data_IF_350853927561
#
_entry.id   IF_350853927561
#
_cell.length_a   1.000
_cell.length_b   1.000
_cell.length_c   1.000
_cell.angle_alpha   90.00
_cell.angle_beta   90.00
_cell.angle_gamma   90.00
#
_symmetry.space_group_name_H-M   'P 1'
#
loop_
_entity.id
_entity.type
_entity.pdbx_description
1 polymer ?
#
# COMPACT_ATOMS: atom_id res chain seq x y z
N UNK A 1 1.15 1.79 74.93
CA UNK A 1 1.08 0.81 73.98
C UNK A 1 -0.29 0.44 74.24
N UNK A 2 -1.46 0.86 73.16
CA UNK A 2 -2.69 0.70 73.35
C UNK A 2 -3.63 0.20 71.77
N UNK A 3 -4.08 -0.93 71.66
CA UNK A 3 -4.55 -1.43 70.50
C UNK A 3 -6.22 -1.37 70.60
N UNK A 4 -6.72 -1.04 69.66
CA UNK A 4 -8.17 -0.86 68.85
C UNK A 4 -7.98 -0.49 67.26
N UNK A 5 -9.27 -0.61 66.80
CA UNK A 5 -9.55 -1.52 65.89
C UNK A 5 -9.51 -1.85 64.65
N UNK A 6 -10.00 -2.81 64.05
CA UNK A 6 -9.87 -3.22 62.70
C UNK A 6 -10.82 -2.17 62.04
N UNK A 7 -11.29 -1.20 60.83
CA UNK A 7 -12.12 -1.27 59.97
C UNK A 7 -12.39 -1.52 58.40
N UNK A 8 -13.01 -2.57 58.24
CA UNK A 8 -13.85 -3.22 57.08
C UNK A 8 -13.76 -2.19 55.36
N UNK A 9 -13.40 -3.76 54.74
CA UNK A 9 -13.69 -3.17 53.39
C UNK A 9 -14.04 -1.94 52.70
N UNK A 10 -13.76 -1.95 51.10
CA UNK A 10 -14.14 -1.11 49.96
C UNK A 10 -14.10 -2.59 49.31
N UNK A 11 -14.95 -2.89 48.44
CA UNK A 11 -14.87 -3.64 47.53
C UNK A 11 -14.19 -3.50 46.01
N UNK A 12 -13.45 -4.33 45.62
CA UNK A 12 -13.35 -4.73 43.94
C UNK A 12 -14.62 -4.99 43.32
N UNK A 13 -14.64 -4.89 42.46
CA UNK A 13 -15.75 -4.56 41.23
C UNK A 13 -15.40 -6.03 40.46
N UNK A 14 -16.53 -6.53 40.26
CA UNK A 14 -16.40 -7.67 39.43
C UNK A 14 -15.38 -7.85 38.24
N UNK A 15 -14.78 -8.79 38.03
CA UNK A 15 -13.76 -9.29 36.62
C UNK A 15 -14.91 -10.04 36.30
N UNK A 16 -15.45 -9.82 34.86
CA UNK A 16 -16.68 -10.61 34.22
C UNK A 16 -15.22 -11.74 33.54
N UNK A 17 -15.90 -12.87 34.29
CA UNK A 17 -16.18 -14.06 33.36
C UNK A 17 -14.87 -14.46 32.48
N UNK A 18 -14.28 -14.60 33.07
CA UNK A 18 -12.85 -15.95 31.67
C UNK A 18 -13.73 -17.36 31.39
N UNK A 19 -13.69 -17.20 30.10
CA UNK A 19 -14.21 -18.61 30.13
C UNK A 19 -12.92 -19.17 30.01
N UNK A 20 -13.04 -21.09 30.36
CA UNK A 20 -11.73 -21.85 30.89
C UNK A 20 -11.28 -22.35 29.55
N UNK A 21 -9.95 -21.67 29.31
CA UNK A 21 -8.82 -22.39 28.41
C UNK A 21 -8.84 -23.94 28.26
N UNK A 22 -8.79 -24.65 27.45
CA UNK A 22 -8.42 -26.12 27.26
C UNK A 22 -7.63 -26.66 28.51
N UNK A 23 -8.14 -27.29 28.97
CA UNK A 23 -7.68 -28.40 29.67
C UNK A 23 -5.46 -28.81 29.65
N UNK A 24 -4.42 -28.44 29.72
CA UNK A 24 -3.35 -28.99 29.34
C UNK A 24 -2.96 -29.88 30.80
N UNK A 25 -1.86 -30.32 30.24
CA UNK A 25 -1.23 -30.86 31.41
C UNK A 25 0.21 -30.75 31.84
N UNK A 26 0.05 -30.34 33.30
CA UNK A 26 1.59 -29.67 33.27
C UNK A 26 2.33 -30.16 33.68
N UNK A 27 3.54 -29.57 33.16
CA UNK A 27 4.98 -30.20 33.65
C UNK A 27 5.08 -30.28 34.59
N UNK A 28 5.70 -31.66 35.35
CA UNK A 28 5.70 -32.21 36.66
C UNK A 28 7.55 -31.42 36.93
N UNK A 29 7.74 -30.90 37.71
CA UNK A 29 8.84 -30.36 38.51
C UNK A 29 9.14 -30.85 39.84
N UNK A 30 10.72 -30.96 39.92
CA UNK A 30 10.44 -31.65 41.76
C UNK A 30 10.57 -30.14 42.50
N UNK A 31 9.81 -30.17 43.34
CA UNK A 31 8.77 -29.15 43.67
C UNK A 31 9.74 -28.10 45.16
N UNK A 32 10.30 -26.91 44.75
CA UNK A 32 10.47 -25.79 44.79
C UNK A 32 9.50 -24.71 44.83
N UNK A 33 9.25 -24.56 46.38
CA UNK A 33 8.43 -23.59 46.58
C UNK A 33 8.13 -22.45 45.52
N UNK A 34 9.65 -21.73 45.30
CA UNK A 34 9.90 -20.60 44.29
C UNK A 34 9.95 -20.86 42.88
N UNK A 35 9.75 -22.33 42.17
CA UNK A 35 9.69 -22.67 40.85
C UNK A 35 8.68 -22.61 39.70
N UNK A 36 8.76 -23.17 39.44
CA UNK A 36 7.86 -23.80 37.72
C UNK A 36 6.75 -24.79 38.41
N UNK A 37 5.87 -24.24 39.30
CA UNK A 37 4.97 -24.87 39.70
C UNK A 37 3.45 -25.09 38.77
N UNK A 38 2.65 -26.31 38.59
CA UNK A 38 1.54 -26.15 37.84
C UNK A 38 0.65 -25.31 37.30
N UNK A 39 0.33 -24.19 38.91
CA UNK A 39 0.17 -23.17 38.77
C UNK A 39 0.23 -22.05 38.08
N UNK A 40 1.67 -22.00 37.72
CA UNK A 40 2.36 -20.78 37.49
C UNK A 40 2.29 -20.81 36.03
N UNK A 41 2.51 -22.57 35.55
CA UNK A 41 2.57 -22.64 34.47
C UNK A 41 1.30 -22.36 33.89
N UNK A 42 -0.02 -22.32 34.26
CA UNK A 42 -1.34 -21.83 33.55
C UNK A 42 -1.09 -20.59 34.07
N UNK A 43 -1.00 -20.05 34.67
CA UNK A 43 -0.89 -18.28 34.82
C UNK A 43 0.03 -17.72 33.84
N UNK A 44 1.06 -18.56 33.55
CA UNK A 44 1.97 -17.82 33.08
C UNK A 44 1.38 -18.14 31.13
N UNK A 45 0.91 -19.26 31.18
CA UNK A 45 -0.18 -19.35 29.53
C UNK A 45 -1.29 -17.99 29.13
N UNK A 46 -2.03 -18.19 30.26
CA UNK A 46 -3.04 -17.06 30.38
C UNK A 46 -2.69 -15.58 30.33
N UNK A 47 -1.44 -15.30 31.17
CA UNK A 47 -0.71 -13.93 31.11
C UNK A 47 -0.28 -13.91 29.48
N UNK A 48 0.14 -14.92 28.77
CA UNK A 48 0.77 -14.87 27.81
C UNK A 48 -0.09 -14.65 26.33
N UNK A 49 -1.40 -15.07 26.58
CA UNK A 49 -2.81 -15.35 25.74
C UNK A 49 -3.36 -14.07 25.98
N UNK A 50 -2.92 -13.13 26.78
CA UNK A 50 -3.87 -11.98 27.46
C UNK A 50 -2.75 -10.91 26.64
N UNK A 51 -1.25 -10.92 26.75
CA UNK A 51 -0.30 -9.77 26.38
C UNK A 51 0.12 -9.88 25.29
N UNK A 52 0.56 -10.98 24.94
CA UNK A 52 1.34 -11.75 23.87
C UNK A 52 2.89 -11.22 23.80
N UNK A 53 2.97 -10.98 25.08
CA UNK A 53 4.79 -10.78 25.74
C UNK A 53 5.21 -11.11 26.86
N UNK A 54 6.29 -12.36 26.38
CA UNK A 54 6.63 -13.35 27.26
C UNK A 54 7.33 -12.37 28.47
N UNK A 55 8.21 -11.25 28.52
CA UNK A 55 8.34 -10.61 29.49
C UNK A 55 7.31 -9.89 30.33
N UNK A 56 6.26 -9.45 29.86
CA UNK A 56 5.08 -9.02 30.81
C UNK A 56 4.52 -10.32 31.43
N UNK A 57 4.01 -11.36 30.55
CA UNK A 57 3.75 -12.48 31.01
C UNK A 57 4.76 -13.41 32.47
N UNK A 58 6.18 -13.14 32.23
CA UNK A 58 6.92 -13.79 33.11
C UNK A 58 7.20 -12.65 34.63
N UNK A 59 6.84 -12.05 34.51
CA UNK A 59 6.99 -10.68 35.25
C UNK A 59 5.42 -10.76 36.25
N UNK A 60 4.22 -11.16 35.85
CA UNK A 60 3.17 -11.38 35.97
C UNK A 60 3.03 -12.60 36.91
N UNK A 61 3.90 -14.09 36.91
CA UNK A 61 4.24 -14.90 37.32
C UNK A 61 5.66 -14.88 38.95
N UNK A 62 6.14 -13.68 38.34
CA UNK A 62 7.21 -13.97 39.35
C UNK A 62 8.62 -14.32 39.04
N UNK A 63 8.20 -14.67 37.60
CA UNK A 63 9.89 -15.42 37.51
C UNK A 63 10.18 -14.70 36.18
N UNK A 64 11.62 -15.31 35.53
CA UNK A 64 12.94 -14.92 35.11
C UNK A 64 12.50 -15.70 33.50
N UNK A 65 12.56 -14.91 32.17
CA UNK A 65 12.32 -15.16 31.07
C UNK A 65 13.06 -15.80 30.48
N UNK A 66 14.43 -16.49 31.07
CA UNK A 66 15.47 -17.38 30.47
C UNK A 66 14.87 -18.77 30.93
N UNK A 67 14.21 -18.40 32.36
CA UNK A 67 13.58 -19.82 32.98
C UNK A 67 12.32 -20.42 31.84
N UNK A 68 11.34 -19.17 31.20
CA UNK A 68 10.53 -19.93 30.88
C UNK A 68 10.85 -20.47 29.40
N UNK A 69 11.87 -19.81 28.87
CA UNK A 69 12.63 -20.67 27.57
C UNK A 69 13.20 -21.91 28.00
N UNK A 70 13.89 -22.42 29.21
CA UNK A 70 14.55 -23.09 29.92
C UNK A 70 13.23 -24.43 29.94
N UNK A 71 12.52 -23.93 30.41
CA UNK A 71 11.22 -25.01 30.70
C UNK A 71 10.70 -25.47 29.40
N UNK A 72 10.43 -24.17 28.43
CA UNK A 72 9.91 -24.46 26.97
C UNK A 72 10.88 -25.92 25.98
N UNK A 73 12.39 -25.18 26.61
CA UNK A 73 13.35 -26.60 25.76
C UNK A 73 13.25 -28.06 26.10
N UNK A 74 12.39 -28.74 27.62
CA UNK A 74 12.41 -29.54 28.26
C UNK A 74 11.72 -30.43 27.33
N UNK A 75 12.25 -32.41 27.39
CA UNK A 75 11.83 -33.31 26.02
C UNK A 75 10.07 -33.57 26.36
N UNK A 76 9.93 -33.25 27.81
CA UNK A 76 8.85 -34.07 28.68
C UNK A 76 8.25 -32.34 28.85
N UNK A 77 8.33 -31.21 27.83
CA UNK A 77 7.03 -29.82 27.61
C UNK A 77 6.80 -29.72 26.64
N UNK A 78 6.01 -30.77 26.18
CA UNK A 78 5.37 -31.22 24.70
C UNK A 78 4.27 -30.05 25.06
N UNK A 79 3.77 -30.21 25.94
CA UNK A 79 1.74 -29.96 26.01
C UNK A 79 1.92 -28.34 26.54
N UNK A 80 3.60 -27.53 27.05
CA UNK A 80 3.32 -26.56 27.66
C UNK A 80 3.74 -25.43 25.99
N UNK A 81 4.64 -26.48 25.53
CA UNK A 81 4.76 -25.63 23.90
C UNK A 81 3.88 -25.17 23.41
N UNK A 82 3.13 -26.40 23.43
CA UNK A 82 1.44 -26.18 22.56
C UNK A 82 1.05 -25.01 23.01
N UNK A 83 0.31 -25.20 24.12
CA UNK A 83 -0.40 -24.14 24.91
C UNK A 83 0.13 -22.64 24.53
N UNK A 84 1.84 -22.49 24.94
CA UNK A 84 2.35 -21.39 24.21
C UNK A 84 2.28 -20.99 23.37
N UNK A 85 2.18 -21.81 21.91
CA UNK A 85 1.79 -21.50 20.67
C UNK A 85 0.63 -20.89 20.31
N UNK A 86 -0.49 -21.91 20.91
CA UNK A 86 -2.17 -21.48 21.20
C UNK A 86 -2.01 -19.90 21.66
N UNK A 87 -1.16 -19.47 23.18
CA UNK A 87 -1.69 -18.01 23.42
C UNK A 87 -1.16 -17.01 22.53
N UNK A 88 0.48 -17.61 22.24
CA UNK A 88 0.69 -16.71 21.03
C UNK A 88 -0.01 -15.85 19.75
N UNK A 89 -0.80 -17.23 19.46
CA UNK A 89 -1.78 -17.11 18.35
C UNK A 89 -3.03 -16.07 18.86
N UNK A 90 -3.57 -16.47 20.20
CA UNK A 90 -4.38 -15.91 20.51
C UNK A 90 -4.42 -14.35 20.98
N UNK A 91 -3.02 -14.22 20.99
CA UNK A 91 -3.14 -12.61 21.88
C UNK A 91 -2.52 -11.87 19.91
N UNK A 92 -2.44 -12.47 18.70
CA UNK A 92 -2.35 -11.69 17.89
C UNK A 92 -3.49 -11.30 17.58
N UNK A 93 -4.83 -11.40 17.92
CA UNK A 93 -6.00 -11.53 17.13
C UNK A 93 -5.93 -9.54 18.21
N UNK A 94 -5.90 -10.26 19.31
CA UNK A 94 -5.52 -8.75 20.39
C UNK A 94 -4.90 -7.65 19.91
N UNK A 95 -3.45 -8.30 19.19
CA UNK A 95 -2.42 -6.86 19.30
C UNK A 95 -2.97 -6.61 18.04
N UNK A 96 -3.95 -6.86 16.77
CA UNK A 96 -4.46 -6.35 15.77
C UNK A 96 -5.41 -5.45 16.12
N UNK A 97 -6.63 -5.73 17.12
CA UNK A 97 -7.41 -4.89 17.61
C UNK A 97 -7.07 -3.62 17.97
N UNK A 98 -5.26 -3.88 19.17
CA UNK A 98 -4.31 -2.94 19.41
C UNK A 98 -4.06 -1.75 17.92
N UNK A 99 -3.46 -2.53 17.12
CA UNK A 99 -3.05 -2.06 15.47
C UNK A 99 -4.01 -1.26 15.20
N UNK A 100 -5.01 -1.42 15.24
CA UNK A 100 -6.37 -1.30 14.73
C UNK A 100 -6.42 0.40 14.92
N UNK A 101 -6.46 0.53 16.33
CA UNK A 101 -7.35 1.56 17.34
C UNK A 101 -6.07 2.26 17.23
N UNK A 102 -4.62 1.99 16.92
CA UNK A 102 -3.20 2.89 17.43
C UNK A 102 -3.20 3.48 15.55
N UNK A 103 -3.42 2.77 14.51
CA UNK A 103 -3.88 3.11 13.44
C UNK A 103 -4.86 4.47 13.12
N UNK A 104 -6.07 3.93 13.98
CA UNK A 104 -7.59 4.88 13.62
C UNK A 104 -7.42 6.38 14.64
N UNK A 105 -6.64 6.21 15.49
CA UNK A 105 -6.68 7.14 17.08
C UNK A 105 -5.63 7.76 17.03
N UNK A 106 -4.10 7.63 16.31
CA UNK A 106 -2.81 7.71 16.64
C UNK A 106 -2.70 7.49 18.08
N UNK A 107 -1.16 7.53 17.93
CA UNK A 107 -0.64 7.31 19.71
C UNK A 107 -0.14 9.11 19.77
N UNK A 108 -0.27 9.24 21.13
CA UNK A 108 -0.19 10.58 22.16
C UNK A 108 1.26 10.44 22.39
N UNK A 109 2.10 11.62 21.82
CA UNK A 109 3.43 11.68 22.05
C UNK A 109 3.71 13.01 23.23
N UNK A 110 4.36 12.94 24.30
CA UNK A 110 4.63 13.86 24.95
C UNK A 110 5.57 15.07 24.37
N UNK A 111 5.43 16.47 24.10
CA UNK A 111 6.24 17.21 23.77
C UNK A 111 6.87 17.89 25.06
N UNK A 112 8.74 17.92 24.75
CA UNK A 112 9.21 18.21 26.21
C UNK A 112 9.37 20.14 25.41
N UNK A 113 9.63 20.99 26.32
CA UNK A 113 10.73 22.00 25.99
C UNK A 113 11.63 21.96 27.58
N UNK A 114 12.70 22.66 27.17
CA UNK A 114 12.93 22.64 28.49
C UNK A 114 13.06 22.00 29.62
N UNK A 115 13.17 20.37 29.28
CA UNK A 115 12.71 19.38 30.30
C UNK A 115 11.30 19.09 30.93
N UNK A 116 10.61 19.97 30.86
CA UNK A 116 9.01 20.38 31.08
C UNK A 116 8.22 19.93 30.06
N UNK A 117 7.31 18.94 30.21
CA UNK A 117 6.43 18.45 29.02
C UNK A 117 5.23 19.51 28.90
N UNK A 118 5.10 20.19 28.00
CA UNK A 118 4.67 21.70 27.64
C UNK A 118 3.27 20.92 27.06
N UNK A 119 3.07 20.14 26.60
CA UNK A 119 2.00 19.36 25.74
C UNK A 119 1.71 17.94 25.40
N UNK A 120 0.75 17.71 24.43
CA UNK A 120 0.94 16.28 23.96
C UNK A 120 0.46 16.64 22.10
N UNK A 121 1.37 15.88 21.76
CA UNK A 121 1.15 15.57 19.96
C UNK A 121 0.63 14.15 20.25
N UNK A 122 -0.65 14.28 19.11
CA UNK A 122 -0.66 12.94 18.45
C UNK A 122 0.48 12.53 16.89
N UNK A 123 0.64 11.73 17.18
CA UNK A 123 1.43 10.77 15.94
C UNK A 123 0.50 9.75 15.51
N UNK A 124 -0.23 9.91 13.89
CA UNK A 124 -0.18 8.71 13.57
C UNK A 124 0.48 8.20 12.08
N UNK A 125 1.00 6.61 12.52
CA UNK A 125 2.21 5.79 11.70
C UNK A 125 1.40 5.60 10.32
N UNK A 126 1.76 6.30 9.57
CA UNK A 126 1.27 5.78 7.81
C UNK A 126 1.73 4.56 7.62
N UNK A 127 3.06 3.90 8.02
CA UNK A 127 3.34 2.79 7.50
C UNK A 127 2.32 1.76 8.31
N UNK A 128 2.01 1.80 9.23
CA UNK A 128 1.27 1.04 10.22
C UNK A 128 -0.21 0.86 9.39
N UNK A 129 -0.80 2.33 9.42
CA UNK A 129 -1.88 2.28 8.21
C UNK A 129 -1.95 1.51 7.34
N UNK A 130 -0.58 1.44 6.44
CA UNK A 130 -0.90 1.57 4.95
C UNK A 130 -0.61 -0.10 4.69
N UNK A 131 0.20 -0.75 5.73
CA UNK A 131 0.37 -1.99 6.00
C UNK A 131 -0.83 -3.06 6.66
N UNK A 132 -1.91 -1.97 7.37
CA UNK A 132 -3.19 -2.87 7.47
C UNK A 132 -4.22 -2.53 6.11
N UNK A 133 -3.90 -1.47 5.44
CA UNK A 133 -4.65 -1.61 4.23
C UNK A 133 -4.23 -2.51 3.43
N UNK A 134 -3.24 -3.13 2.90
CA UNK A 134 -2.70 -3.97 2.29
C UNK A 134 -3.60 -5.22 1.76
N UNK A 135 -2.93 -5.28 3.94
CA UNK A 135 -3.56 -6.92 4.11
C UNK A 135 -4.73 -7.13 4.50
N UNK A 136 -5.73 -6.20 4.79
CA UNK A 136 -6.77 -6.26 4.81
C UNK A 136 -8.22 -6.09 4.16
N UNK A 137 -7.83 -5.36 2.87
CA UNK A 137 -8.43 -4.49 1.36
C UNK A 137 -6.78 -4.58 0.32
N UNK A 138 -6.45 -5.66 0.01
CA UNK A 138 -5.70 -6.30 -0.77
C UNK A 138 -6.51 -6.24 -2.08
N UNK A 139 -7.35 -6.34 -2.66
CA UNK A 139 -8.49 -6.01 -3.57
C UNK A 139 -7.88 -4.30 -4.50
N UNK A 140 -7.70 -3.67 -3.31
CA UNK A 140 -7.96 -2.18 -3.45
C UNK A 140 -6.22 -1.95 -3.10
N UNK A 141 -5.75 -2.01 -2.39
CA UNK A 141 -4.11 -1.36 -1.90
C UNK A 141 -3.41 -2.59 -1.70
N UNK A 142 -3.52 -4.34 -2.33
CA UNK A 142 -2.25 -4.89 -2.70
C UNK A 142 -1.35 -4.35 -3.02
N UNK A 143 -0.17 -5.37 -3.08
CA UNK A 143 1.20 -5.38 -3.79
C UNK A 143 1.11 -5.15 -5.20
N UNK A 144 0.16 -5.32 -6.04
CA UNK A 144 -0.04 -5.50 -7.52
C UNK A 144 -0.01 -3.96 -7.46
N UNK A 145 -0.30 -3.02 -6.89
CA UNK A 145 -0.48 -1.91 -7.45
C UNK A 145 1.26 -1.20 -7.26
N UNK A 146 2.00 -1.65 -6.50
CA UNK A 146 3.52 -1.73 -6.34
C UNK A 146 3.78 -1.78 -7.98
N UNK A 147 3.25 -2.97 -8.67
CA UNK A 147 3.91 -3.26 -10.10
C UNK A 147 3.15 -2.01 -11.38
N UNK A 148 2.24 -1.35 -10.96
CA UNK A 148 1.30 -0.85 -12.27
C UNK A 148 2.30 0.69 -12.62
N UNK A 149 2.21 0.64 -14.03
CA UNK A 149 3.15 1.55 -15.07
C UNK A 149 1.83 2.44 -15.20
N UNK A 150 1.80 3.86 -14.77
CA UNK A 150 1.14 4.76 -15.64
C UNK A 150 1.48 5.02 -17.21
N UNK A 151 0.81 4.37 -18.23
CA UNK A 151 0.86 4.79 -19.75
C UNK A 151 0.75 5.98 -19.90
N UNK A 152 1.50 7.04 -19.53
CA UNK A 152 2.09 8.40 -20.28
C UNK A 152 2.74 8.03 -21.37
N UNK A 153 1.64 8.45 -22.38
CA UNK A 153 2.63 8.17 -23.74
C UNK A 153 3.23 9.73 -24.24
N UNK A 154 4.97 10.04 -24.14
CA UNK A 154 5.54 11.50 -23.93
C UNK A 154 4.74 12.52 -24.55
N UNK A 155 4.09 12.19 -25.68
CA UNK A 155 3.27 13.39 -26.49
C UNK A 155 1.96 12.93 -26.04
N UNK A 156 1.41 12.01 -25.46
CA UNK A 156 0.39 11.89 -24.78
C UNK A 156 -0.65 13.66 -25.08
N UNK A 157 0.17 14.16 -23.88
CA UNK A 157 -0.64 15.30 -23.55
C UNK A 157 -0.59 16.21 -24.88
N UNK A 158 0.13 16.51 -25.42
CA UNK A 158 0.12 17.33 -26.79
C UNK A 158 -0.65 17.04 -27.70
N UNK A 159 -0.67 15.79 -28.21
CA UNK A 159 -1.59 15.07 -29.11
C UNK A 159 -3.55 15.50 -28.49
N UNK A 160 -3.36 15.34 -26.93
CA UNK A 160 -4.92 15.25 -26.20
C UNK A 160 -5.19 17.42 -25.97
N UNK A 161 -4.75 17.85 -25.80
CA UNK A 161 -4.03 19.57 -26.00
C UNK A 161 -4.68 19.44 -27.44
N UNK A 162 -4.19 19.16 -28.25
CA UNK A 162 -3.95 19.51 -29.84
C UNK A 162 -5.54 19.37 -30.20
N UNK A 163 -6.47 18.38 -29.79
CA UNK A 163 -7.54 17.67 -30.11
C UNK A 163 -8.50 18.18 -29.70
N UNK A 164 -8.21 18.94 -28.11
CA UNK A 164 -9.26 19.84 -27.06
C UNK A 164 -9.23 21.39 -28.13
N UNK A 165 -8.07 21.78 -28.75
CA UNK A 165 -8.08 22.77 -29.35
C UNK A 165 -8.69 22.52 -30.51
N UNK A 166 -8.59 21.59 -31.32
CA UNK A 166 -9.36 21.72 -32.49
C UNK A 166 -10.85 21.41 -32.53
N UNK A 167 -11.13 20.65 -30.86
CA UNK A 167 -12.69 20.64 -30.66
C UNK A 167 -13.47 21.93 -29.95
N UNK A 168 -12.83 22.79 -29.30
CA UNK A 168 -13.35 24.45 -29.42
C UNK A 168 -13.03 25.11 -30.71
N UNK A 169 -12.23 25.10 -31.40
CA UNK A 169 -12.34 25.65 -32.93
C UNK A 169 -13.76 24.80 -33.71
N UNK A 170 -14.28 23.44 -33.63
CA UNK A 170 -15.55 23.23 -34.37
C UNK A 170 -16.46 23.74 -33.51
N UNK A 171 -16.34 24.01 -32.58
CA UNK A 171 -18.15 24.51 -31.70
C UNK A 171 -17.81 25.96 -31.64
N UNK A 172 -16.95 26.52 -31.77
CA UNK A 172 -16.66 27.81 -32.25
C UNK A 172 -17.78 28.17 -34.22
N UNK A 173 -17.36 26.89 -34.96
CA UNK A 173 -17.50 27.19 -36.36
C UNK A 173 -18.94 26.85 -35.88
N UNK A 174 -19.25 25.84 -35.29
CA UNK A 174 -21.09 25.28 -35.24
C UNK A 174 -21.71 26.82 -34.68
N UNK A 175 -21.58 27.21 -33.58
CA UNK A 175 -21.97 28.35 -33.36
C UNK A 175 -22.18 29.23 -33.69
N UNK A 176 -21.32 29.98 -34.79
CA UNK A 176 -21.18 30.93 -35.58
C UNK A 176 -22.07 30.82 -37.08
N UNK A 177 -22.58 29.60 -37.57
CA UNK A 177 -23.03 29.38 -37.98
C UNK A 177 -24.84 28.70 -37.67
N UNK A 178 -25.21 29.34 -36.09
CA UNK A 178 -26.29 29.18 -35.83
C UNK A 178 -26.38 27.57 -35.37
N UNK A 179 -25.59 26.88 -35.46
CA UNK A 179 -26.19 25.19 -35.50
C UNK A 179 -25.36 24.64 -33.79
N UNK A 180 -25.83 23.65 -32.96
CA UNK A 180 -25.72 23.12 -31.68
C UNK A 180 -24.53 22.26 -31.70
N UNK A 181 -23.40 22.84 -31.09
CA UNK A 181 -22.12 21.63 -31.28
C UNK A 181 -22.12 20.27 -31.18
N UNK A 182 -21.59 19.30 -31.49
CA UNK A 182 -21.48 17.83 -31.48
C UNK A 182 -21.00 17.35 -29.77
N UNK A 183 -21.74 16.98 -29.13
CA UNK A 183 -21.01 16.41 -27.94
C UNK A 183 -20.05 15.64 -28.38
N UNK A 184 -18.72 16.23 -27.46
CA UNK A 184 -17.48 15.00 -27.68
C UNK A 184 -17.87 14.12 -26.21
N UNK A 185 -17.31 12.89 -26.81
CA UNK A 185 -16.40 12.00 -25.75
C UNK A 185 -15.44 12.03 -24.83
N UNK A 186 -15.66 12.38 -23.15
CA UNK A 186 -14.58 12.59 -22.32
C UNK A 186 -13.15 11.68 -22.51
N UNK A 187 -11.97 12.70 -22.94
CA UNK A 187 -10.45 12.37 -22.59
C UNK A 187 -10.32 11.93 -21.63
N UNK A 188 -10.15 10.44 -21.65
CA UNK A 188 -9.28 9.68 -20.02
C UNK A 188 -7.66 9.89 -20.11
N UNK A 189 -7.29 10.57 -19.38
CA UNK A 189 -6.07 11.28 -19.16
C UNK A 189 -4.65 9.95 -18.39
N UNK A 190 -5.49 9.08 -17.55
CA UNK A 190 -4.75 8.12 -17.24
C UNK A 190 -5.17 6.80 -17.77
N UNK A 191 -4.41 6.14 -17.94
CA UNK A 191 -4.18 4.43 -17.66
C UNK A 191 -4.05 3.69 -16.89
N UNK A 192 -4.07 2.63 -16.17
CA UNK A 192 -3.48 1.77 -14.96
C UNK A 192 -3.26 1.06 -15.59
N UNK A 193 -1.93 0.72 -15.99
CA UNK A 193 -1.74 -0.79 -16.81
C UNK A 193 -0.97 -1.59 -16.37
N UNK A 194 -1.04 -3.29 -16.10
CA UNK A 194 0.30 -3.66 -15.74
C UNK A 194 1.07 -3.65 -16.60
N UNK A 195 2.38 -3.87 -16.37
CA UNK A 195 3.49 -4.02 -17.26
C UNK A 195 3.45 -4.92 -18.40
N UNK A 196 2.55 -6.23 -17.74
CA UNK A 196 3.06 -7.44 -19.32
C UNK A 196 1.71 -6.73 -20.57
N UNK A 197 0.77 -6.01 -19.68
CA UNK A 197 -0.56 -5.37 -20.64
C UNK A 197 0.27 -4.64 -21.11
N UNK A 198 1.16 -3.65 -21.12
CA UNK A 198 1.42 -2.18 -21.38
C UNK A 198 2.31 -3.17 -22.49
N UNK A 199 3.33 -3.59 -22.35
CA UNK A 199 4.33 -4.61 -23.17
C UNK A 199 3.66 -5.60 -24.48
N UNK A 200 2.33 -5.76 -23.94
CA UNK A 200 1.18 -6.66 -25.09
C UNK A 200 0.96 -5.78 -25.78
N UNK A 201 0.27 -3.96 -25.35
CA UNK A 201 0.09 -3.02 -25.91
C UNK A 201 1.46 -2.22 -26.99
N UNK A 202 2.30 -2.14 -26.82
CA UNK A 202 3.72 -1.86 -27.22
C UNK A 202 4.01 -2.56 -28.36
N UNK A 203 3.81 -4.47 -28.27
CA UNK A 203 4.16 -5.01 -29.27
C UNK A 203 2.65 -4.79 -30.61
N UNK A 204 1.66 -4.57 -29.80
CA UNK A 204 0.53 -4.76 -30.53
C UNK A 204 0.56 -3.31 -31.48
N UNK A 205 0.99 -2.44 -31.26
CA UNK A 205 1.32 -1.12 -32.32
C UNK A 205 2.29 -1.02 -32.77
N UNK A 206 3.36 -1.49 -32.37
CA UNK A 206 4.88 -1.80 -33.21
C UNK A 206 4.23 -2.86 -34.37
N UNK A 207 3.86 -4.02 -34.21
CA UNK A 207 3.08 -4.67 -35.16
C UNK A 207 2.01 -4.20 -36.15
N UNK A 208 1.32 -3.04 -35.67
CA UNK A 208 0.18 -2.09 -36.75
C UNK A 208 0.86 -1.42 -37.40
N UNK A 209 2.00 -0.54 -37.06
CA UNK A 209 3.20 0.28 -37.46
C UNK A 209 3.83 -0.43 -38.90
N UNK A 210 4.32 -1.40 -38.52
CA UNK A 210 5.33 -2.49 -39.33
C UNK A 210 4.16 -2.96 -40.54
N UNK A 211 2.50 -3.04 -40.29
CA UNK A 211 2.17 -4.03 -41.09
C UNK A 211 1.41 -2.65 -41.76
N UNK A 212 1.31 -1.79 -41.44
CA UNK A 212 0.94 -0.34 -42.54
C UNK A 212 2.40 0.29 -43.53
N UNK A 213 3.73 -0.03 -42.90
CA UNK A 213 4.87 0.16 -43.62
C UNK A 213 4.72 -0.45 -44.59
N UNK A 214 4.33 -1.93 -44.41
CA UNK A 214 4.26 -3.52 -45.59
C UNK A 214 3.07 -3.39 -46.48
N UNK A 215 1.89 -2.28 -46.04
CA UNK A 215 1.00 -2.11 -47.33
C UNK A 215 1.57 -1.90 -48.65
N UNK A 216 0.95 -2.51 -49.94
CA UNK A 216 1.78 -2.50 -51.09
C UNK A 216 1.11 -0.98 -51.52
N UNK A 217 -0.15 -0.48 -51.13
CA UNK A 217 -0.39 0.88 -51.41
C UNK A 217 0.19 2.03 -51.20
N UNK A 218 0.94 2.42 -49.55
CA UNK A 218 2.01 2.81 -49.30
C UNK A 218 3.04 3.41 -50.09
N UNK A 219 3.80 1.59 -50.26
CA UNK A 219 4.98 1.62 -51.08
C UNK A 219 4.72 2.25 -52.86
N UNK A 220 3.41 1.76 -53.27
CA UNK A 220 3.76 2.20 -54.81
C UNK A 220 2.94 3.93 -54.86
N UNK A 221 2.65 4.44 -53.23
CA UNK A 221 2.15 5.74 -53.59
C UNK A 221 4.01 6.46 -52.86
N UNK A 222 4.22 6.35 -52.23
CA UNK A 222 5.47 6.36 -51.65
C UNK A 222 6.70 6.36 -53.17
N UNK A 223 6.37 5.43 -53.98
CA UNK A 223 7.21 5.76 -55.37
C UNK A 223 6.78 6.24 -56.37
N UNK A 224 5.79 6.36 -56.34
CA UNK A 224 4.95 7.57 -57.07
C UNK A 224 5.22 9.25 -56.76
N UNK A 225 5.42 9.33 -55.22
CA UNK A 225 5.88 10.54 -54.92
C UNK A 225 7.31 11.12 -55.22
N UNK A 226 8.17 9.64 -54.95
CA UNK A 226 9.37 9.89 -54.75
C UNK A 226 9.91 9.70 -56.63
N UNK A 227 9.19 9.99 -57.55
CA UNK A 227 9.20 9.74 -58.97
C UNK A 227 8.66 10.82 -59.28
N UNK A 228 7.89 11.76 -58.87
CA UNK A 228 7.59 13.23 -58.73
C UNK A 228 8.89 13.98 -58.32
N UNK A 229 9.00 13.71 -57.22
CA UNK A 229 10.06 14.55 -56.48
C UNK A 229 11.46 14.82 -57.82
N UNK A 230 11.96 13.65 -58.19
CA UNK A 230 12.82 12.98 -58.96
C UNK A 230 12.57 14.39 -60.29
N UNK A 231 11.72 14.15 -60.78
CA UNK A 231 10.98 15.27 -61.99
C UNK A 231 11.15 16.67 -61.23
N UNK A 232 11.45 16.62 -60.25
CA UNK A 232 11.65 18.10 -59.54
C UNK A 232 12.92 18.88 -59.48
N UNK A 233 13.69 17.63 -60.47
CA UNK A 233 15.65 17.62 -59.95
C UNK A 233 15.70 19.40 -60.03
N UNK A 234 17.57 19.63 -59.46
CA UNK A 234 17.10 20.99 -59.42
C UNK A 234 17.68 22.08 -60.20
N UNK A 235 16.68 22.33 -61.27
CA UNK A 235 17.00 23.49 -61.95
C UNK A 235 15.71 24.78 -61.22
N UNK A 236 14.64 24.16 -60.25
CA UNK A 236 13.95 25.09 -59.73
C UNK A 236 14.70 26.76 -59.65
N UNK A 237 15.61 27.30 -59.78
CA UNK A 237 16.29 27.88 -59.00
C UNK A 237 17.69 28.69 -59.75
N UNK A 238 17.61 29.15 -60.93
CA UNK A 238 18.11 29.99 -61.50
C UNK A 238 17.53 30.56 -62.61
N UNK A 239 16.75 31.83 -62.53
CA UNK A 239 16.96 32.87 -63.60
C UNK A 239 16.29 33.77 -63.41
N UNK A 240 16.37 34.79 -62.60
CA UNK A 240 16.26 36.54 -62.81
C UNK A 240 16.66 37.60 -62.30
N UNK A 241 18.13 37.49 -63.40
CA UNK A 241 18.85 38.80 -63.64
C UNK A 241 19.24 39.52 -64.49
N UNK A 242 18.60 40.88 -64.78
CA UNK A 242 19.01 41.27 -66.37
C UNK A 242 17.91 41.10 -66.90
N UNK A 243 17.17 41.78 -68.02
CA UNK A 243 17.51 43.37 -68.05
C UNK A 243 16.99 43.76 -69.46
N UNK A 244 16.34 44.23 -69.76
CA UNK A 244 15.82 45.24 -70.94
C UNK A 244 14.89 46.83 -70.73
N UNK A 245 15.99 47.89 -71.49
CA UNK A 245 16.43 49.26 -71.09
C UNK A 245 15.43 49.30 -73.58
N UNK A 246 14.86 49.92 -73.04
CA UNK A 246 14.61 51.00 -74.38
C UNK A 246 13.07 51.44 -74.58
N UNK A 247 12.68 52.59 -74.48
CA UNK A 247 12.81 54.08 -75.41
C UNK A 247 11.81 54.91 -76.22
N UNK A 248 11.25 55.09 -75.92
CA UNK A 248 11.02 56.72 -76.20
C UNK A 248 10.63 58.03 -75.56
#
# INVERSE_FOLDING_TARGET
MTKAPKRSARAASGSASSAPLPDFVPVALRGRHDGWTPERQTEFIEALAECGCVDAACRRVGLDPSSAYRLRRRVDAQSFRQAWDFALSYAIRRLSDAAFSRAINGVSRPVFYQGEQIGERRHYDERLTMFLLRYRDAPRYGKWLDGMVTTERYDGRAIDLSKMVHRVEEDAYYRDFGQVPRRHEPIRQTHLVMPDELDAMRAHAEARHQAAEQQPAAREEEADWQAYLDTLGPDAGEDRSGGESGGT
#
